data_IF_960517630354
#
_entry.id   IF_960517630354
#
_cell.length_a   1.000
_cell.length_b   1.000
_cell.length_c   1.000
_cell.angle_alpha   90.00
_cell.angle_beta   90.00
_cell.angle_gamma   90.00
#
_symmetry.space_group_name_H-M   'P 1'
#
loop_
_entity.id
_entity.type
_entity.pdbx_description
1 polymer ?
#
# COMPACT_ATOMS: atom_id res chain seq x y z
N UNK A 1 8.73 -4.85 -15.61
CA UNK A 1 8.66 -3.46 -15.79
C UNK A 1 7.13 -3.43 -16.14
N UNK A 2 6.68 -2.35 -15.11
CA UNK A 2 4.88 -1.82 -15.00
C UNK A 2 5.16 -1.39 -16.72
N UNK A 3 3.48 -1.80 -17.05
CA UNK A 3 3.21 -0.71 -17.85
C UNK A 3 2.98 0.69 -17.57
N UNK A 4 3.07 2.06 -18.57
CA UNK A 4 2.76 3.44 -18.25
C UNK A 4 1.56 3.51 -17.79
N UNK A 5 1.57 4.56 -16.39
CA UNK A 5 0.61 4.47 -15.64
C UNK A 5 -0.40 3.51 -15.17
N UNK A 6 0.77 2.35 -14.48
CA UNK A 6 0.36 1.92 -13.21
C UNK A 6 1.66 1.44 -12.25
N UNK A 7 1.05 1.81 -11.11
CA UNK A 7 1.78 2.15 -9.90
C UNK A 7 1.66 0.90 -9.50
N UNK A 8 2.70 0.32 -8.39
CA UNK A 8 2.83 -1.43 -7.69
C UNK A 8 3.24 -0.57 -6.20
N UNK A 9 1.69 -0.67 -5.52
CA UNK A 9 2.48 -0.34 -4.03
C UNK A 9 2.56 -1.41 -2.89
N UNK A 10 3.51 -1.81 -2.20
CA UNK A 10 3.77 -2.81 -1.14
C UNK A 10 2.98 -2.41 0.44
N UNK A 11 1.68 -3.20 0.69
CA UNK A 11 1.03 -2.92 1.99
C UNK A 11 2.05 -3.48 2.95
N UNK A 12 2.93 -3.59 4.15
CA UNK A 12 3.92 -4.01 4.65
C UNK A 12 2.87 -5.02 5.54
N UNK A 13 3.65 -6.25 5.69
CA UNK A 13 2.89 -6.89 6.88
C UNK A 13 2.33 -6.69 8.10
N UNK A 14 1.48 -7.00 8.74
CA UNK A 14 1.39 -5.96 10.21
C UNK A 14 0.90 -4.46 10.36
N UNK A 15 0.97 -4.14 8.22
CA UNK A 15 1.41 -2.24 8.64
C UNK A 15 0.04 -2.10 7.92
N UNK A 16 0.28 -0.60 7.19
CA UNK A 16 -0.49 -0.04 6.24
C UNK A 16 0.00 0.45 5.51
N UNK A 17 -0.85 1.03 4.61
CA UNK A 17 -0.89 2.34 3.61
C UNK A 17 -1.50 3.03 3.08
N UNK A 18 -1.40 4.59 2.81
CA UNK A 18 -2.29 5.42 2.65
C UNK A 18 -1.98 5.80 0.91
N UNK A 19 -2.87 5.60 0.16
CA UNK A 19 -2.68 5.84 -1.25
C UNK A 19 -3.92 6.74 -2.16
N UNK A 20 -3.45 7.89 -2.59
CA UNK A 20 -4.48 9.28 -3.54
C UNK A 20 -4.50 7.99 -4.66
N UNK A 21 -6.29 7.98 -4.66
CA UNK A 21 -6.65 7.47 -6.13
C UNK A 21 -7.68 8.95 -6.71
N UNK A 22 -7.76 9.02 -7.54
CA UNK A 22 -8.33 9.69 -8.59
C UNK A 22 -9.53 8.51 -9.35
N UNK A 23 -10.52 9.25 -9.93
CA UNK A 23 -11.68 9.14 -10.24
C UNK A 23 -11.66 8.21 -11.81
N UNK A 24 -11.63 6.72 -11.70
CA UNK A 24 -11.89 6.02 -12.78
C UNK A 24 -10.38 5.32 -12.46
N UNK A 25 -9.61 5.12 -11.91
CA UNK A 25 -8.51 4.32 -11.69
C UNK A 25 -9.24 3.30 -11.36
N UNK A 26 -8.43 2.28 -12.16
CA UNK A 26 -8.72 0.76 -11.24
C UNK A 26 -7.13 0.59 -10.38
N UNK A 27 -8.22 -0.23 -9.56
CA UNK A 27 -7.34 -0.82 -8.19
C UNK A 27 -7.28 -2.33 -7.91
N UNK A 28 -5.92 -3.12 -8.49
CA UNK A 28 -5.69 -4.46 -8.00
C UNK A 28 -5.51 -4.89 -6.64
N UNK A 29 -5.65 -4.86 -5.60
CA UNK A 29 -5.19 -5.36 -4.17
C UNK A 29 -5.01 -7.43 -4.57
N UNK A 30 -3.65 -7.91 -3.91
CA UNK A 30 -3.33 -8.76 -4.54
C UNK A 30 -2.79 -9.27 -3.49
N UNK A 31 -3.34 -10.67 -2.89
CA UNK A 31 -2.67 -11.80 -1.57
C UNK A 31 -1.60 -12.18 -2.78
N UNK A 32 -0.17 -12.11 -2.42
CA UNK A 32 0.32 -12.99 -3.06
C UNK A 32 0.94 -14.63 -2.19
N UNK A 33 0.59 -14.36 -1.43
CA UNK A 33 0.75 -15.62 -0.44
C UNK A 33 -0.22 -16.31 0.26
N UNK A 34 -1.00 -15.87 -0.01
CA UNK A 34 -2.55 -16.37 0.50
C UNK A 34 -2.88 -16.17 2.15
N UNK A 35 -3.66 -16.46 2.63
CA UNK A 35 -4.36 -16.20 3.96
C UNK A 35 -4.29 -15.24 4.73
N UNK A 36 -3.85 -13.75 4.11
CA UNK A 36 -3.76 -12.42 4.18
C UNK A 36 -4.79 -12.15 4.46
N UNK A 37 -5.76 -11.75 5.40
CA UNK A 37 -6.62 -10.97 5.92
C UNK A 37 -6.18 -9.36 5.24
N UNK A 38 -6.85 -8.46 4.78
CA UNK A 38 -6.78 -7.14 4.10
C UNK A 38 -8.03 -6.46 3.97
N UNK A 39 -8.11 -5.32 4.85
CA UNK A 39 -8.50 -3.85 5.54
C UNK A 39 -8.62 -2.82 4.56
N UNK A 40 -9.57 -2.29 4.33
CA UNK A 40 -9.38 -0.98 3.37
C UNK A 40 -10.83 -0.21 4.53
N UNK A 41 -10.02 1.59 4.06
CA UNK A 41 -10.83 2.33 3.90
C UNK A 41 -10.93 3.36 3.11
N UNK A 42 -11.66 4.13 2.40
CA UNK A 42 -11.78 5.25 1.62
C UNK A 42 -12.72 6.05 2.13
N UNK A 43 -12.15 7.28 1.92
CA UNK A 43 -12.41 8.58 1.98
C UNK A 43 -12.60 9.43 1.04
N UNK A 44 -13.49 9.97 0.88
CA UNK A 44 -13.24 11.33 -0.75
C UNK A 44 -12.96 12.41 -0.27
N UNK A 45 -12.64 13.85 -1.17
CA UNK A 45 -12.07 14.97 -0.37
C UNK A 45 -13.10 15.56 0.60
N UNK A 46 -14.41 15.18 0.90
CA UNK A 46 -15.23 16.05 1.45
C UNK A 46 -15.26 15.30 3.12
N UNK A 47 -14.08 14.01 3.16
CA UNK A 47 -14.29 13.22 4.21
C UNK A 47 -14.88 12.71 4.45
N UNK A 48 -16.32 12.21 3.70
CA UNK A 48 -17.26 10.97 3.79
C UNK A 48 -16.47 9.56 3.02
N UNK A 49 -16.61 8.59 4.26
CA UNK A 49 -15.88 7.09 3.98
C UNK A 49 -17.16 6.81 3.67
N UNK A 50 -17.01 5.98 2.49
CA UNK A 50 -17.63 5.19 1.76
C UNK A 50 -16.62 3.89 0.55
N UNK A 51 -16.58 2.68 1.45
CA UNK A 51 -16.20 1.79 0.09
C UNK A 51 -16.77 1.46 -1.12
N UNK A 52 -18.25 1.83 -0.64
CA UNK A 52 -18.85 1.52 -2.07
C UNK A 52 -18.41 2.76 -3.09
N UNK A 53 -17.61 3.56 -2.58
CA UNK A 53 -17.42 4.63 -3.70
C UNK A 53 -16.17 3.70 -5.00
N UNK A 54 -15.62 2.98 -4.08
CA UNK A 54 -14.33 2.01 -5.02
C UNK A 54 -15.35 0.74 -5.29
N UNK A 55 -16.73 0.76 -5.43
CA UNK A 55 -17.52 -0.48 -5.96
C UNK A 55 -17.11 -2.09 -5.38
N UNK A 56 -16.84 -1.24 -4.20
CA UNK A 56 -16.23 -2.99 -3.08
C UNK A 56 -17.03 -3.03 -2.43
N UNK A 57 -17.06 -4.29 -1.95
CA UNK A 57 -18.63 -4.93 -1.49
C UNK A 57 -17.65 -5.85 0.13
N UNK A 58 -17.54 -5.57 0.78
CA UNK A 58 -16.66 -5.77 1.70
C UNK A 58 -17.59 -7.10 2.56
N UNK A 59 -16.75 -8.23 3.40
CA UNK A 59 -17.17 -9.04 4.37
C UNK A 59 -16.62 -8.90 5.70
N UNK A 60 -17.60 -9.14 6.46
CA UNK A 60 -17.15 -9.15 7.83
C UNK A 60 -16.72 -7.19 8.26
N UNK A 61 -16.36 -7.64 9.91
CA UNK A 61 -16.08 -6.44 10.57
C UNK A 61 -14.63 -6.24 10.63
N UNK A 62 -14.03 -4.67 10.06
CA UNK A 62 -12.86 -4.67 9.57
C UNK A 62 -12.38 -3.30 10.82
N UNK A 63 -12.43 -4.21 11.93
CA UNK A 63 -11.84 -3.59 13.50
C UNK A 63 -9.99 -2.93 13.51
N UNK A 64 -9.39 -3.88 12.30
CA UNK A 64 -8.19 -4.07 12.88
C UNK A 64 -7.41 -2.07 12.21
N UNK A 65 -7.69 -1.98 11.01
CA UNK A 65 -7.28 -0.59 10.61
C UNK A 65 -7.61 0.72 11.65
N UNK A 66 -9.06 0.40 11.85
CA UNK A 66 -9.58 1.72 12.73
C UNK A 66 -8.57 1.58 14.18
N UNK A 67 -8.40 -0.04 14.83
CA UNK A 67 -7.73 0.67 16.03
C UNK A 67 -5.65 0.89 15.75
N UNK A 68 -5.32 0.47 14.74
CA UNK A 68 -4.33 0.59 14.50
C UNK A 68 -3.97 2.07 14.49
N UNK A 69 -5.15 2.96 13.56
CA UNK A 69 -4.94 4.20 13.37
C UNK A 69 -5.43 4.76 14.73
N UNK A 70 -5.91 4.55 15.98
CA UNK A 70 -6.44 5.03 16.89
C UNK A 70 -5.65 4.78 18.05
N UNK A 71 -3.85 3.60 18.01
CA UNK A 71 -3.60 3.23 18.78
C UNK A 71 -2.32 3.75 19.25
N UNK A 72 -1.80 4.89 18.51
CA UNK A 72 -0.82 5.95 18.05
C UNK A 72 0.48 5.26 17.79
N UNK A 73 0.34 3.86 17.51
CA UNK A 73 2.06 3.01 16.92
C UNK A 73 2.95 3.68 16.11
N UNK A 74 3.86 3.82 15.70
CA UNK A 74 4.20 4.23 14.59
C UNK A 74 3.84 4.40 13.67
N UNK A 75 3.40 2.74 13.10
CA UNK A 75 2.95 2.29 11.85
C UNK A 75 1.57 3.41 11.65
N UNK A 76 0.90 3.78 12.32
CA UNK A 76 -0.95 4.37 12.51
C UNK A 76 0.19 6.07 12.36
N UNK A 77 1.02 6.24 12.88
CA UNK A 77 1.47 7.80 13.12
C UNK A 77 1.93 8.48 11.71
N UNK A 78 2.65 6.78 11.19
CA UNK A 78 2.83 7.69 9.57
C UNK A 78 1.76 7.98 8.37
N UNK A 79 0.70 7.41 8.98
CA UNK A 79 -0.32 7.60 8.36
C UNK A 79 -1.43 8.59 8.73
N UNK A 80 -1.48 8.69 10.39
CA UNK A 80 -1.88 9.56 10.43
C UNK A 80 -1.18 11.03 10.61
N UNK A 81 0.27 11.03 9.91
CA UNK A 81 0.67 12.50 9.55
C UNK A 81 0.60 12.99 8.17
N UNK A 82 0.55 11.58 7.34
CA UNK A 82 -0.30 11.54 5.98
C UNK A 82 -1.29 12.09 5.77
N UNK A 83 -2.10 12.06 6.86
CA UNK A 83 -3.48 12.68 7.08
C UNK A 83 -3.97 14.02 7.81
N UNK A 84 -3.13 14.30 8.84
CA UNK A 84 -2.75 15.57 8.98
C UNK A 84 -3.16 16.61 8.20
N UNK A 85 -2.46 16.84 7.14
CA UNK A 85 -2.87 17.48 6.01
C UNK A 85 -3.86 17.57 5.49
N UNK A 86 -5.04 16.61 5.50
CA UNK A 86 -6.06 16.57 4.82
C UNK A 86 -7.19 16.44 5.82
N UNK A 87 -8.57 16.62 6.07
CA UNK A 87 -9.50 17.21 7.01
C UNK A 87 -9.84 15.91 7.41
N UNK A 88 -9.69 14.69 7.45
CA UNK A 88 -10.41 13.66 7.40
C UNK A 88 -10.16 13.26 8.75
N UNK A 89 -11.11 12.57 9.76
CA UNK A 89 -11.29 12.20 10.72
C UNK A 89 -11.65 10.97 10.26
N UNK A 90 -10.54 9.87 10.68
CA UNK A 90 -10.19 8.15 10.63
C UNK A 90 -11.20 7.60 11.79
N UNK A 91 -11.57 8.17 12.82
CA UNK A 91 -12.13 7.53 13.51
C UNK A 91 -13.64 7.40 13.09
N UNK A 92 -14.42 8.30 11.80
CA UNK A 92 -15.51 8.04 11.05
C UNK A 92 -15.27 7.40 9.76
N UNK A 93 -14.11 6.32 9.62
CA UNK A 93 -13.81 5.92 8.89
C UNK A 93 -14.99 4.56 8.75
N UNK A 94 -15.77 4.46 7.67
CA UNK A 94 -15.97 2.58 7.56
C UNK A 94 -15.11 1.64 6.91
N UNK A 95 -14.22 1.06 7.83
CA UNK A 95 -13.46 0.07 6.89
C UNK A 95 -14.34 -1.03 6.55
N UNK A 96 -14.12 -1.84 5.24
CA UNK A 96 -14.15 -3.27 5.11
C UNK A 96 -13.28 -3.92 5.40
N UNK A 97 -13.19 -5.60 5.48
CA UNK A 97 -12.61 -6.56 4.78
C UNK A 97 -12.64 -7.45 3.49
N UNK A 98 -11.68 -7.42 2.86
CA UNK A 98 -11.77 -7.91 1.30
C UNK A 98 -11.39 -9.19 1.11
N UNK A 99 -10.49 -9.49 2.21
CA UNK A 99 -9.68 -10.96 2.20
C UNK A 99 -10.05 -11.33 3.24
N UNK A 100 -10.27 -12.60 3.68
CA UNK A 100 -10.75 -14.31 4.62
C UNK A 100 -9.33 -15.07 4.80
N UNK A 101 -9.08 -15.42 6.04
CA UNK A 101 -8.35 -16.46 6.44
C UNK A 101 -8.25 -18.06 5.32
N UNK A 102 -9.41 -17.87 4.40
CA UNK A 102 -9.26 -18.61 3.14
C UNK A 102 -8.86 -18.44 2.33
N UNK A 103 -7.86 -17.51 2.03
CA UNK A 103 -7.29 -16.45 0.57
C UNK A 103 -6.11 -17.57 0.21
N UNK A 104 -6.27 -17.84 -0.94
CA UNK A 104 -5.04 -17.98 -2.04
C UNK A 104 -4.08 -17.63 -2.34
N UNK A 105 -2.93 -18.33 -2.54
CA UNK A 105 -1.81 -17.63 -2.94
C UNK A 105 -2.16 -16.78 -4.49
N UNK A 106 -1.95 -15.65 -4.41
CA UNK A 106 -2.16 -14.70 -5.80
C UNK A 106 -4.18 -14.56 -5.90
N UNK A 107 -4.61 -14.48 -5.46
CA UNK A 107 -5.93 -14.15 -4.92
C UNK A 107 -5.85 -12.78 -5.07
N UNK A 108 -6.68 -12.10 -5.96
CA UNK A 108 -7.08 -10.67 -6.72
C UNK A 108 -8.53 -10.54 -6.00
N UNK A 109 -8.85 -8.76 -5.75
CA UNK A 109 -10.02 -8.18 -5.76
C UNK A 109 -9.63 -6.58 -6.45
N UNK A 110 -10.19 -6.66 -7.63
CA UNK A 110 -10.35 -5.77 -8.59
C UNK A 110 -11.22 -4.18 -8.15
N UNK A 111 -11.20 -3.04 -8.25
CA UNK A 111 -12.09 -2.37 -8.05
C UNK A 111 -11.80 -1.28 -9.06
N UNK A 112 -12.86 -0.24 -9.47
CA UNK A 112 -12.90 0.93 -9.62
C UNK A 112 -13.76 2.24 -9.42
N UNK A 113 -12.42 3.20 -9.08
CA UNK A 113 -13.27 4.71 -7.94
C UNK A 113 -14.27 5.09 -8.98
N UNK A 114 -15.29 5.84 -8.32
CA UNK A 114 -15.98 6.70 -8.50
C UNK A 114 -15.83 7.63 -8.34
N UNK A 115 -14.81 8.36 -7.27
CA UNK A 115 -14.38 9.48 -6.97
C UNK A 115 -13.03 9.48 -6.88
N UNK A 116 -12.56 10.68 -6.61
CA UNK A 116 -11.13 11.28 -6.28
C UNK A 116 -11.01 11.02 -4.65
N UNK A 117 -9.90 10.73 -4.00
CA UNK A 117 -10.39 10.43 -2.77
C UNK A 117 -8.48 10.01 -2.19
N UNK A 118 -8.86 9.22 -1.08
CA UNK A 118 -7.72 8.42 -0.13
C UNK A 118 -8.01 7.26 0.33
N UNK A 119 -7.42 6.51 -0.50
CA UNK A 119 -7.45 4.64 0.08
C UNK A 119 -6.50 4.55 1.32
N UNK A 120 -6.77 4.17 2.31
CA UNK A 120 -5.63 3.12 3.64
C UNK A 120 -6.06 1.90 3.20
N UNK A 121 -5.21 0.91 2.92
CA UNK A 121 -5.55 -0.14 3.10
C UNK A 121 -3.89 -1.17 3.79
N UNK A 122 -4.47 -2.12 5.19
CA UNK A 122 -3.89 -2.51 5.85
C UNK A 122 -3.60 -4.44 5.73
N UNK A 123 -2.56 -4.92 5.52
CA UNK A 123 -2.42 -6.21 6.02
C UNK A 123 -2.08 -6.93 7.75
N UNK A 124 -3.47 -6.70 8.12
CA UNK A 124 -3.69 -6.96 9.87
C UNK A 124 -2.91 -8.23 9.96
N UNK A 125 -2.00 -8.30 11.04
CA UNK A 125 -1.29 -9.22 11.41
C UNK A 125 -1.75 -9.63 13.07
N UNK A 126 -2.36 -10.94 13.39
CA UNK A 126 -2.53 -11.49 14.05
C UNK A 126 -1.84 -11.47 15.04
N UNK A 127 -1.86 -11.88 16.75
CA UNK A 127 -0.70 -11.96 18.13
C UNK A 127 -0.46 -13.60 17.80
N UNK A 128 0.73 -13.99 17.44
CA UNK A 128 1.27 -15.25 17.03
C UNK A 128 0.70 -15.88 18.46
N UNK A 129 -0.15 -17.24 18.55
CA UNK A 129 -0.19 -17.93 19.54
C UNK A 129 1.27 -18.86 19.33
N UNK A 130 1.21 -19.72 20.46
CA UNK A 130 2.39 -20.68 20.48
C UNK A 130 1.56 -22.08 19.09
N UNK A 131 0.22 -21.66 19.22
CA UNK A 131 -0.05 -23.33 18.67
C UNK A 131 -1.10 -22.82 17.24
N UNK A 132 -0.92 -21.28 16.87
CA UNK A 132 -1.25 -20.87 15.83
C UNK A 132 -0.61 -19.70 14.90
N UNK A 133 0.51 -19.92 14.29
CA UNK A 133 1.60 -19.42 14.21
C UNK A 133 1.37 -18.77 12.40
N UNK A 134 -0.22 -18.19 12.48
CA UNK A 134 0.25 -17.12 11.21
C UNK A 134 0.97 -15.86 11.04
N UNK A 135 2.06 -15.87 10.35
CA UNK A 135 2.74 -15.12 10.25
C UNK A 135 1.95 -13.45 8.98
N UNK A 136 2.07 -12.69 9.45
CA UNK A 136 1.16 -11.79 8.31
C UNK A 136 2.37 -11.77 7.26
N UNK A 137 1.85 -11.21 6.09
CA UNK A 137 2.12 -11.36 5.06
C UNK A 137 2.08 -9.66 4.13
N UNK A 138 2.84 -9.50 3.16
CA UNK A 138 2.67 -8.38 2.66
C UNK A 138 1.92 -8.06 1.62
N UNK A 139 0.87 -7.33 1.30
CA UNK A 139 -0.41 -7.08 0.48
C UNK A 139 0.19 -6.24 -0.71
N UNK A 140 0.06 -6.80 -2.03
CA UNK A 140 0.06 -5.54 -3.47
C UNK A 140 -0.71 -4.81 -4.02
N UNK A 141 -0.72 -3.61 -4.01
CA UNK A 141 -1.69 -3.00 -4.36
C UNK A 141 -1.35 -2.18 -5.24
N UNK A 142 -1.73 -2.59 -7.10
CA UNK A 142 -1.33 -2.29 -8.34
C UNK A 142 -2.64 -1.24 -8.79
N UNK A 143 -2.48 0.13 -9.03
CA UNK A 143 -3.44 1.13 -9.53
C UNK A 143 -2.81 1.14 -10.88
N UNK A 144 -3.72 1.32 -12.01
CA UNK A 144 -3.96 1.57 -13.43
C UNK A 144 -4.71 2.95 -13.17
N UNK A 145 -3.71 4.17 -13.45
CA UNK A 145 -4.36 5.29 -13.87
C UNK A 145 -4.89 6.03 -14.54
N UNK A 146 -6.14 6.22 -14.84
CA UNK A 146 -7.37 6.73 -15.24
C UNK A 146 -6.48 7.77 -16.43
N UNK A 147 -6.33 8.33 -16.00
CA UNK A 147 -5.00 9.45 -16.89
C UNK A 147 -4.12 9.15 -16.31
N UNK A 148 -2.61 8.40 -17.02
CA UNK A 148 -1.63 8.71 -17.10
C UNK A 148 -0.82 10.19 -16.85
N UNK A 149 -1.11 10.85 -17.27
CA UNK A 149 -0.36 12.09 -17.31
C UNK A 149 -0.63 12.81 -15.60
N UNK A 150 -0.98 12.55 -14.65
CA UNK A 150 -1.52 12.66 -13.50
C UNK A 150 -1.03 11.95 -12.57
N UNK A 151 0.18 10.88 -13.22
CA UNK A 151 1.02 10.28 -12.56
C UNK A 151 1.86 10.84 -11.48
N UNK A 152 1.55 11.61 -10.13
CA UNK A 152 2.41 12.29 -9.61
C UNK A 152 3.32 11.13 -9.01
N UNK A 153 3.41 9.98 -8.86
CA UNK A 153 4.02 8.55 -8.23
C UNK A 153 5.37 8.49 -9.27
N UNK A 154 6.61 9.15 -9.01
CA UNK A 154 8.05 8.36 -9.45
C UNK A 154 7.65 7.02 -9.95
N UNK A 155 8.37 7.06 -11.42
CA UNK A 155 8.09 5.80 -11.48
C UNK A 155 8.31 4.81 -10.38
N UNK A 156 7.48 3.79 -10.22
CA UNK A 156 7.76 2.81 -9.24
C UNK A 156 9.48 2.06 -9.83
N UNK A 157 10.25 1.84 -8.73
CA UNK A 157 11.02 0.99 -9.44
C UNK A 157 10.57 0.11 -9.70
N UNK A 158 11.53 -1.21 -11.13
CA UNK A 158 10.69 -1.84 -11.22
C UNK A 158 11.42 -2.78 -10.46
N UNK A 159 11.00 -4.09 -10.03
CA UNK A 159 10.99 -5.53 -9.08
C UNK A 159 12.49 -5.34 -8.88
N UNK A 160 13.27 -5.55 -7.69
CA UNK A 160 14.51 -6.13 -8.02
C UNK A 160 14.39 -7.44 -8.52
N UNK A 161 15.87 -7.14 -9.52
CA UNK A 161 15.86 -9.21 -10.07
C UNK A 161 16.03 -10.23 -9.10
N UNK A 162 16.80 -9.66 -7.52
CA UNK A 162 16.50 -10.44 -6.73
C UNK A 162 16.38 -9.99 -5.34
N UNK A 163 16.37 -10.66 -4.36
CA UNK A 163 16.14 -9.67 -3.11
C UNK A 163 17.45 -9.08 -2.43
N UNK A 164 17.41 -8.05 -2.22
CA UNK A 164 18.28 -6.70 -2.26
C UNK A 164 19.04 -7.56 -0.71
N UNK A 165 20.28 -7.76 -1.00
CA UNK A 165 21.35 -7.85 0.18
C UNK A 165 21.69 -6.30 1.10
N UNK A 166 21.91 -5.75 0.05
CA UNK A 166 21.49 -3.96 0.81
C UNK A 166 20.92 -3.10 -0.01
N UNK A 167 19.87 -2.35 0.44
CA UNK A 167 19.10 -1.54 -0.12
C UNK A 167 19.72 -0.10 0.99
N UNK A 168 19.96 0.73 -0.10
CA UNK A 168 20.44 2.52 0.93
C UNK A 168 19.71 3.30 -0.33
N UNK A 169 19.18 4.39 0.71
CA UNK A 169 18.33 5.34 0.26
C UNK A 169 19.51 6.76 0.22
N UNK A 170 19.89 7.15 -0.50
CA UNK A 170 20.50 8.61 -0.77
C UNK A 170 20.16 9.63 -0.56
N UNK A 171 19.62 10.47 0.01
CA UNK A 171 19.29 11.55 0.36
C UNK A 171 20.31 13.07 -0.51
N UNK A 172 19.10 14.26 -1.28
CA UNK A 172 19.77 15.27 -1.78
C UNK A 172 20.53 15.89 -0.78
N UNK A 173 22.22 15.81 -2.00
CA UNK A 173 23.37 16.17 -1.60
C UNK A 173 24.31 15.41 -0.70
N UNK A 174 23.74 13.94 -0.42
CA UNK A 174 24.20 13.11 0.34
C UNK A 174 25.01 12.18 -0.70
N UNK A 175 26.04 11.54 -0.41
CA UNK A 175 26.99 10.27 -1.26
C UNK A 175 27.25 9.13 -0.21
N UNK A 176 27.21 7.99 -0.68
CA UNK A 176 27.28 7.13 0.03
C UNK A 176 28.10 5.69 -0.73
N UNK A 177 28.96 5.52 -0.31
CA UNK A 177 29.62 4.12 -0.31
C UNK A 177 29.11 2.68 0.19
N UNK A 178 29.28 1.90 -0.53
CA UNK A 178 29.28 0.31 -0.78
C UNK A 178 30.13 -0.25 -1.24
N UNK A 179 30.56 -1.69 -0.76
CA UNK A 179 31.39 -2.23 -1.57
C UNK A 179 30.73 -3.44 -2.23
N UNK A 180 31.17 -3.86 -3.45
CA UNK A 180 30.57 -5.16 -4.36
C UNK A 180 31.62 -6.00 -5.20
N UNK A 181 31.26 -7.03 -5.38
CA UNK A 181 31.73 -8.21 -5.87
C UNK A 181 31.66 -8.41 -6.77
N UNK A 182 32.36 -9.40 -7.55
CA UNK A 182 32.20 -9.64 -9.09
C UNK A 182 30.96 -10.85 -9.38
N UNK A 183 29.92 -10.73 -10.10
CA UNK A 183 28.48 -11.01 -9.97
C UNK A 183 27.70 -10.45 -9.28
N UNK A 184 27.95 -9.06 -8.68
CA UNK A 184 26.77 -8.89 -7.54
C UNK A 184 26.21 -7.66 -8.65
N UNK A 185 24.79 -7.85 -8.60
CA UNK A 185 23.92 -6.99 -9.01
C UNK A 185 23.41 -5.51 -8.61
N UNK A 186 23.64 -4.33 -9.25
CA UNK A 186 23.81 -2.85 -9.16
C UNK A 186 22.40 -2.24 -9.70
N UNK A 187 21.04 -2.24 -8.57
CA UNK A 187 20.21 -1.15 -9.14
C UNK A 187 20.31 0.35 -8.71
N UNK A 188 20.23 1.29 -9.29
CA UNK A 188 20.09 2.60 -9.26
C UNK A 188 18.55 3.29 -10.00
N UNK A 189 17.92 4.24 -8.63
CA UNK A 189 16.76 4.08 -8.74
C UNK A 189 16.65 5.55 -8.83
N UNK A 190 16.39 6.38 -9.35
CA UNK A 190 15.81 7.73 -9.59
C UNK A 190 14.33 7.63 -9.06
N UNK A 191 14.03 7.89 -7.82
CA UNK A 191 12.52 8.06 -7.32
C UNK A 191 11.73 8.96 -7.39
N UNK A 192 12.39 10.32 -7.75
CA UNK A 192 11.43 11.29 -8.10
C UNK A 192 11.60 11.81 -9.43
N UNK A 193 12.70 11.56 -10.42
CA UNK A 193 13.07 11.50 -11.72
C UNK A 193 13.59 12.67 -11.65
N UNK A 194 14.19 13.31 -11.01
CA UNK A 194 14.56 14.37 -10.67
C UNK A 194 16.28 15.21 -10.77
N UNK A 195 17.09 13.52 -10.13
CA UNK A 195 18.57 14.09 -9.99
C UNK A 195 19.05 13.39 -11.15
N UNK A 196 20.20 14.31 -11.22
CA UNK A 196 21.17 13.64 -12.33
C UNK A 196 22.30 12.39 -11.16
N UNK A 197 22.57 11.24 -11.77
CA UNK A 197 23.45 10.51 -11.36
C UNK A 197 24.87 10.83 -11.97
#
# INVERSE_FOLDING_TARGET
ILPHGVERHVVPAGGSRGISINKGDEIAVVDREGLQLAEMVFFDPSGRSDAGMLGAKGSGKADYLINLLSSGDQSGLKVLRALEKTNFDIRKGNAIRIFTEGSKASDSVEFIASSDGLLIIAAPGEHMLPEAQSFPTELIVYIKRADPRIFKGGMLPPDPLADPLVDKNIQPGEAKSYEVKAGDYIQILDVQGRECS
#
